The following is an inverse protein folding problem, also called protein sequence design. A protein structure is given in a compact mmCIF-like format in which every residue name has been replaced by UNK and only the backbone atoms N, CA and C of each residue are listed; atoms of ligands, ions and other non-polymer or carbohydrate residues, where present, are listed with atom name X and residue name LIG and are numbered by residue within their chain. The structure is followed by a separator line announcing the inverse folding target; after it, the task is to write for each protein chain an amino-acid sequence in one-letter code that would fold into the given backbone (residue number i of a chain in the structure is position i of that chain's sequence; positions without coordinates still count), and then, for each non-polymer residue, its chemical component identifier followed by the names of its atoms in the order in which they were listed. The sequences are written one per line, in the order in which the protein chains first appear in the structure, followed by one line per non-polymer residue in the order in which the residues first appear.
data_IF_396227539221
#
_entry.id   IF_396227539221
#
_cell.length_a   1.000
_cell.length_b   1.000
_cell.length_c   1.000
_cell.angle_alpha   90.00
_cell.angle_beta   90.00
_cell.angle_gamma   90.00
#
_symmetry.space_group_name_H-M   'P 1'
#
loop_
_entity.id
_entity.type
_entity.pdbx_description
1 polymer ?
#
# COMPACT_ATOMS: atom_id res chain seq x y z
N UNK A 1 -12.70 -12.13 18.01
CA UNK A 1 -11.79 -10.57 18.94
C UNK A 1 -12.11 -9.78 17.58
N UNK A 2 -12.55 -8.77 17.45
CA UNK A 2 -12.45 -7.22 16.88
C UNK A 2 -11.43 -6.77 17.39
N UNK A 3 -10.05 -7.18 16.19
CA UNK A 3 -9.00 -5.66 16.06
C UNK A 3 -9.67 -4.83 15.43
N UNK A 4 -9.19 -3.63 16.68
CA UNK A 4 -9.75 -2.05 16.09
C UNK A 4 -8.27 -1.90 15.14
N UNK A 5 -8.71 -1.61 14.25
CA UNK A 5 -7.44 -1.16 13.15
C UNK A 5 -7.35 -0.03 13.99
N UNK A 6 -5.96 0.05 14.56
CA UNK A 6 -5.59 1.45 14.82
C UNK A 6 -5.41 1.88 13.63
N UNK A 7 -5.83 2.49 13.51
CA UNK A 7 -5.60 3.27 11.99
C UNK A 7 -4.06 4.68 12.00
N UNK A 8 -3.10 3.66 11.97
CA UNK A 8 -1.74 4.55 12.29
C UNK A 8 -1.46 5.39 10.66
N UNK A 9 -1.25 6.33 11.00
CA UNK A 9 -0.82 7.35 9.41
C UNK A 9 0.46 6.81 9.43
N UNK A 10 1.04 6.76 8.43
CA UNK A 10 2.41 5.80 7.85
C UNK A 10 2.86 7.19 6.38
N UNK A 11 3.71 7.63 6.63
CA UNK A 11 4.12 8.74 5.91
C UNK A 11 5.52 8.02 4.99
N UNK A 12 4.83 7.86 3.98
CA UNK A 12 6.43 6.84 3.01
C UNK A 12 7.14 7.91 2.01
N UNK A 13 8.26 8.01 2.01
CA UNK A 13 8.89 8.70 1.16
C UNK A 13 9.25 7.50 -0.34
N UNK A 14 8.58 8.24 -1.50
CA UNK A 14 8.89 7.36 -2.39
C UNK A 14 9.93 8.10 -3.73
N UNK A 15 10.49 6.85 -4.14
CA UNK A 15 11.23 8.05 -5.45
C UNK A 15 10.16 8.62 -6.31
N UNK A 16 10.74 9.82 -7.33
CA UNK A 16 10.37 10.29 -8.62
C UNK A 16 9.42 9.72 -8.98
N UNK A 17 10.30 7.95 -9.73
CA UNK A 17 10.06 7.13 -10.73
C UNK A 17 8.96 6.18 -9.95
N UNK A 18 9.11 6.04 -8.88
CA UNK A 18 8.12 4.67 -7.92
C UNK A 18 6.84 5.68 -7.99
N UNK A 19 6.71 7.21 -7.98
CA UNK A 19 5.62 7.91 -7.48
C UNK A 19 4.74 7.75 -9.02
N UNK A 20 5.56 7.83 -10.27
CA UNK A 20 4.82 7.99 -11.54
C UNK A 20 4.50 6.51 -12.11
N UNK A 21 5.34 5.74 -11.87
CA UNK A 21 4.40 4.40 -11.97
C UNK A 21 3.24 4.04 -11.10
N UNK A 22 3.50 4.88 -9.73
CA UNK A 22 2.23 4.59 -9.03
C UNK A 22 1.08 5.07 -9.21
N UNK A 23 1.20 6.49 -9.56
CA UNK A 23 0.26 7.40 -10.38
C UNK A 23 -0.17 6.69 -11.93
N UNK A 24 0.61 5.98 -12.56
CA UNK A 24 0.03 5.97 -14.08
C UNK A 24 -1.23 4.78 -13.48
N UNK A 25 -0.32 3.69 -12.53
CA UNK A 25 -1.32 2.42 -12.12
C UNK A 25 -2.43 2.70 -11.72
N UNK A 26 -2.94 3.92 -10.74
CA UNK A 26 -3.90 4.48 -9.65
C UNK A 26 -4.47 4.56 -11.14
N UNK A 27 -4.47 5.93 -11.94
CA UNK A 27 -5.02 6.45 -13.08
C UNK A 27 -5.65 4.99 -14.07
N UNK A 28 -4.92 4.05 -14.54
CA UNK A 28 -5.32 2.95 -15.06
C UNK A 28 -6.79 1.98 -14.80
N UNK A 29 -6.40 1.63 -13.14
CA UNK A 29 -6.85 1.18 -12.19
C UNK A 29 -8.35 1.52 -11.44
N UNK A 30 -8.03 2.61 -11.87
CA UNK A 30 -9.39 3.72 -10.94
C UNK A 30 -8.99 3.84 -9.39
N UNK A 31 -8.23 2.93 -8.87
CA UNK A 31 -7.84 2.62 -7.33
C UNK A 31 -7.28 4.18 -6.91
N UNK A 32 -7.22 4.44 -5.69
CA UNK A 32 -6.65 5.56 -4.67
C UNK A 32 -5.22 4.96 -4.44
N UNK A 33 -4.48 5.73 -4.12
CA UNK A 33 -2.85 5.44 -3.53
C UNK A 33 -2.70 4.51 -2.29
N UNK A 34 -3.61 4.99 -1.74
CA UNK A 34 -4.11 4.14 -0.06
C UNK A 34 -4.32 2.22 -0.21
N UNK A 35 -5.03 2.17 -1.47
CA UNK A 35 -5.45 0.90 -1.53
C UNK A 35 -4.68 0.12 -1.81
N UNK A 36 -4.23 0.47 -3.25
CA UNK A 36 -2.40 -0.01 -4.05
C UNK A 36 -1.81 -0.34 -2.87
N UNK A 37 -1.28 0.73 -2.05
CA UNK A 37 -0.54 0.36 -1.11
C UNK A 37 -0.74 -0.91 0.11
N UNK A 38 -2.50 -0.55 0.54
CA UNK A 38 -2.80 -1.73 1.27
C UNK A 38 -2.99 -2.72 0.61
N UNK A 39 -3.24 -3.08 -0.49
CA UNK A 39 -2.94 -4.52 -1.48
C UNK A 39 -1.13 -4.62 -1.50
N UNK A 40 -0.50 -3.79 -1.62
CA UNK A 40 0.87 -4.13 -1.80
C UNK A 40 1.74 -4.89 -0.34
N UNK A 41 0.83 -3.96 0.69
CA UNK A 41 0.92 -4.27 2.16
C UNK A 41 0.92 -6.27 2.66
N UNK A 42 -0.59 -6.05 1.76
CA UNK A 42 -1.50 -7.41 2.01
C UNK A 42 -0.48 -8.53 1.74
N UNK A 43 -0.01 -8.63 0.20
CA UNK A 43 0.87 -9.07 -0.61
C UNK A 43 2.12 -9.36 -0.23
N UNK A 44 2.63 -8.51 0.78
CA UNK A 44 4.00 -8.93 1.26
C UNK A 44 3.69 -9.79 2.83
N UNK A 45 3.73 -10.89 2.57
CA UNK A 45 3.02 -12.21 3.01
C UNK A 45 4.41 -12.45 4.02
N UNK A 46 4.21 -11.69 5.39
CA UNK A 46 4.87 -12.14 6.50
C UNK A 46 5.90 -13.27 6.34
N UNK A 47 7.37 -13.60 5.95
CA UNK A 47 8.04 -14.99 6.12
C UNK A 47 8.31 -15.20 7.07
N UNK A 48 7.70 -14.78 8.62
CA UNK A 48 7.84 -15.30 9.75
C UNK A 48 6.88 -16.01 10.01
N UNK A 49 7.05 -17.29 10.14
CA UNK A 49 5.92 -18.44 10.34
C UNK A 49 6.27 -19.76 9.05
N UNK A 50 7.66 -20.02 9.72
CA UNK A 50 8.43 -21.29 9.27
C UNK A 50 9.49 -21.82 10.57
#
# INVERSE_FOLDING_TARGET
MKKKLIQKRLTIGLSQPEIERLDAYCKETGRNYSDVIRECIRKLKPSFGS
#
